data_IF_840744850474
#
_entry.id   IF_840744850474
#
_cell.length_a   1.000
_cell.length_b   1.000
_cell.length_c   1.000
_cell.angle_alpha   90.00
_cell.angle_beta   90.00
_cell.angle_gamma   90.00
#
_symmetry.space_group_name_H-M   'P 1'
#
loop_
_entity.id
_entity.type
_entity.pdbx_description
1 polymer ?
#
# COMPACT_ATOMS: atom_id res chain seq x y z
N UNK A 1 -9.56 -12.68 62.07
CA UNK A 1 -10.62 -13.28 60.93
C UNK A 1 -10.57 -11.89 59.91
N UNK A 2 -9.64 -11.71 59.33
CA UNK A 2 -9.10 -10.32 58.48
C UNK A 2 -7.86 -10.61 57.26
N UNK A 3 -7.57 -12.20 57.21
CA UNK A 3 -6.54 -11.87 56.22
C UNK A 3 -7.13 -12.82 54.41
N UNK A 4 -7.89 -13.13 54.66
CA UNK A 4 -7.94 -13.81 53.31
C UNK A 4 -8.73 -13.22 52.23
N UNK A 5 -9.58 -11.79 52.84
CA UNK A 5 -10.12 -11.02 51.94
C UNK A 5 -9.42 -9.88 51.42
N UNK A 6 -8.22 -10.07 51.56
CA UNK A 6 -6.93 -9.51 50.78
C UNK A 6 -6.20 -9.71 49.58
N UNK A 7 -6.08 -11.18 49.64
CA UNK A 7 -5.97 -11.76 48.78
C UNK A 7 -7.15 -11.81 47.80
N UNK A 8 -8.04 -11.87 47.92
CA UNK A 8 -9.27 -12.12 46.54
C UNK A 8 -9.56 -11.01 45.77
N UNK A 9 -9.35 -9.76 46.97
CA UNK A 9 -9.62 -8.69 45.97
C UNK A 9 -8.25 -7.98 44.97
N UNK A 10 -6.72 -8.29 45.27
CA UNK A 10 -5.78 -7.92 44.52
C UNK A 10 -5.90 -9.29 43.23
N UNK A 11 -6.26 -10.46 43.56
CA UNK A 11 -6.60 -11.21 42.06
C UNK A 11 -7.72 -11.04 41.14
N UNK A 12 -8.31 -10.19 41.35
CA UNK A 12 -9.73 -9.97 40.56
C UNK A 12 -8.77 -9.00 40.16
N UNK A 13 -8.45 -7.76 40.27
CA UNK A 13 -8.31 -6.72 39.90
C UNK A 13 -6.67 -6.94 38.45
N UNK A 14 -5.69 -7.84 39.18
CA UNK A 14 -5.15 -7.87 38.17
C UNK A 14 -5.51 -8.83 36.99
N UNK A 15 -6.52 -9.88 37.00
CA UNK A 15 -7.32 -10.29 36.10
C UNK A 15 -7.77 -9.69 34.93
N UNK A 16 -8.88 -8.92 35.81
CA UNK A 16 -8.75 -7.38 34.74
C UNK A 16 -7.97 -7.11 34.08
N UNK A 17 -6.99 -6.27 34.61
CA UNK A 17 -6.79 -5.60 33.62
C UNK A 17 -5.37 -6.37 32.84
N UNK A 18 -5.53 -8.09 33.32
CA UNK A 18 -4.54 -9.02 32.05
C UNK A 18 -5.75 -9.39 30.36
N UNK A 19 -7.34 -9.24 31.14
CA UNK A 19 -7.99 -9.36 30.19
C UNK A 19 -8.22 -8.05 29.27
N UNK A 20 -8.09 -7.13 29.91
CA UNK A 20 -7.79 -5.50 29.12
C UNK A 20 -6.70 -5.51 28.42
N UNK A 21 -5.54 -6.30 28.53
CA UNK A 21 -4.23 -6.04 27.79
C UNK A 21 -4.61 -7.13 26.54
N UNK A 22 -4.94 -8.13 26.27
CA UNK A 22 -5.35 -9.26 25.29
C UNK A 22 -6.75 -8.66 24.54
N UNK A 23 -7.91 -7.60 25.05
CA UNK A 23 -8.78 -7.19 24.22
C UNK A 23 -7.77 -5.56 23.38
N UNK A 24 -6.97 -4.98 24.19
CA UNK A 24 -6.20 -4.11 23.29
C UNK A 24 -5.57 -4.43 22.26
N UNK A 25 -4.50 -5.74 22.58
CA UNK A 25 -3.89 -6.30 21.43
C UNK A 25 -4.88 -7.20 20.43
N UNK A 26 -5.92 -7.40 20.48
CA UNK A 26 -6.93 -7.66 19.68
C UNK A 26 -7.50 -6.55 18.66
N UNK A 27 -7.80 -5.65 19.48
CA UNK A 27 -8.53 -4.41 18.95
C UNK A 27 -7.64 -3.74 18.00
N UNK A 28 -6.53 -3.92 18.25
CA UNK A 28 -5.11 -2.85 17.65
C UNK A 28 -4.84 -3.83 16.55
N UNK A 29 -4.35 -5.50 16.38
CA UNK A 29 -4.79 -6.02 15.24
C UNK A 29 -5.22 -6.27 14.65
N UNK A 30 -6.92 -6.24 14.50
CA UNK A 30 -8.25 -5.99 14.05
C UNK A 30 -8.30 -4.85 13.30
N UNK A 31 -7.87 -3.28 13.71
CA UNK A 31 -7.88 -2.02 13.54
C UNK A 31 -6.74 -1.99 12.67
N UNK A 32 -5.54 -2.68 12.53
CA UNK A 32 -4.23 -2.73 11.78
C UNK A 32 -4.62 -3.51 10.55
N UNK A 33 -5.46 -4.47 10.42
CA UNK A 33 -5.95 -5.88 9.90
C UNK A 33 -7.07 -4.89 8.58
N UNK A 34 -8.14 -4.61 8.96
CA UNK A 34 -9.08 -3.36 8.34
C UNK A 34 -8.22 -2.59 7.68
N UNK A 35 -6.99 -1.95 8.28
CA UNK A 35 -6.65 -0.26 7.34
C UNK A 35 -6.16 -1.13 6.61
N UNK A 36 -5.58 -2.09 6.50
CA UNK A 36 -4.67 -2.56 5.24
C UNK A 36 -5.26 -3.00 4.64
N UNK A 37 -5.95 -3.47 4.53
CA UNK A 37 -7.53 -4.20 3.45
C UNK A 37 -8.29 -2.60 2.82
N UNK A 38 -8.08 -1.73 3.59
CA UNK A 38 -9.23 -0.92 2.98
C UNK A 38 -8.21 0.47 2.56
N UNK A 39 -6.92 0.56 2.88
CA UNK A 39 -6.41 2.07 2.28
C UNK A 39 -6.29 1.07 0.69
N UNK A 40 -6.84 2.07 -0.10
CA UNK A 40 -6.47 2.46 -1.63
C UNK A 40 -5.15 3.08 -1.54
N UNK A 41 -4.48 1.72 -2.69
CA UNK A 41 -3.00 2.35 -3.31
C UNK A 41 -3.27 2.85 -4.45
N UNK A 42 -4.30 2.33 -5.43
CA UNK A 42 -4.24 2.49 -6.51
C UNK A 42 -5.43 3.11 -6.53
N UNK A 43 -5.30 4.68 -7.38
CA UNK A 43 -6.58 5.19 -6.80
C UNK A 43 -7.84 5.79 -8.07
N UNK A 44 -6.68 5.60 -9.58
CA UNK A 44 -7.35 5.82 -10.71
C UNK A 44 -6.62 4.60 -11.62
N UNK A 45 -7.26 3.74 -12.37
CA UNK A 45 -6.50 2.52 -13.09
C UNK A 45 -6.95 2.42 -14.77
N UNK A 46 -6.26 3.36 -15.68
CA UNK A 46 -7.02 3.68 -17.19
C UNK A 46 -5.97 2.69 -17.81
N UNK A 47 -6.54 1.90 -18.93
CA UNK A 47 -6.27 0.81 -19.70
C UNK A 47 -5.63 1.69 -21.09
N UNK A 48 -4.40 1.78 -21.43
CA UNK A 48 -4.09 2.69 -22.31
C UNK A 48 -4.73 1.95 -23.90
N UNK A 49 -5.35 3.11 -24.25
CA UNK A 49 -6.04 2.39 -25.51
C UNK A 49 -5.51 2.12 -26.94
N UNK A 50 -4.22 1.68 -26.97
CA UNK A 50 -3.57 1.54 -28.15
C UNK A 50 -4.20 2.26 -29.71
N UNK A 51 -4.68 3.30 -29.38
CA UNK A 51 -5.12 3.88 -30.51
C UNK A 51 -5.21 5.45 -30.07
N UNK A 52 -4.97 6.35 -30.92
CA UNK A 52 -4.97 8.24 -30.60
C UNK A 52 -6.54 8.12 -29.93
N UNK A 53 -6.92 8.17 -28.90
CA UNK A 53 -7.89 8.72 -28.32
C UNK A 53 -7.71 9.65 -26.92
N UNK A 54 -9.04 10.61 -26.52
CA UNK A 54 -8.73 10.64 -24.96
C UNK A 54 -8.85 10.56 -23.93
N UNK A 55 -8.96 9.80 -22.81
CA UNK A 55 -9.17 9.24 -21.90
C UNK A 55 -9.44 10.07 -20.69
N UNK A 56 -10.02 9.67 -19.68
CA UNK A 56 -10.05 10.53 -18.50
C UNK A 56 -10.64 9.31 -17.49
N UNK A 57 -10.34 10.17 -15.87
CA UNK A 57 -10.64 9.11 -14.21
C UNK A 57 -10.60 10.16 -13.82
N UNK A 58 -11.52 10.29 -13.17
CA UNK A 58 -12.52 10.93 -11.75
C UNK A 58 -11.44 9.95 -10.53
N UNK A 59 -10.87 10.57 -9.84
CA UNK A 59 -10.66 10.33 -8.30
C UNK A 59 -10.23 11.02 -7.41
N UNK A 60 -10.13 10.67 -5.73
CA UNK A 60 -10.16 11.14 -4.44
C UNK A 60 -9.18 10.48 -4.04
N UNK A 61 -8.58 11.42 -3.11
CA UNK A 61 -7.56 11.09 -2.62
C UNK A 61 -7.37 10.70 -0.71
N UNK A 62 -6.82 9.78 -0.37
CA UNK A 62 -7.15 9.24 1.18
C UNK A 62 -6.13 10.06 2.12
N UNK A 63 -4.88 10.87 1.86
CA UNK A 63 -3.70 11.38 2.40
C UNK A 63 -3.71 12.86 1.86
N UNK A 64 -3.03 13.83 2.53
CA UNK A 64 -2.35 14.90 1.81
C UNK A 64 -1.06 14.85 2.15
N UNK A 65 -0.83 15.73 0.76
CA UNK A 65 0.89 15.89 0.69
C UNK A 65 1.41 15.49 -0.78
N UNK A 66 2.98 15.50 -1.25
CA UNK A 66 3.39 14.93 -2.20
C UNK A 66 4.02 13.52 -2.45
N UNK A 67 2.51 12.31 -2.67
CA UNK A 67 3.20 11.44 -1.85
C UNK A 67 2.38 10.55 -2.95
N UNK A 68 1.71 11.01 -4.09
CA UNK A 68 0.68 10.76 -4.69
C UNK A 68 1.61 10.48 -6.62
N UNK A 69 1.94 9.30 -7.11
CA UNK A 69 2.76 9.56 -8.79
C UNK A 69 1.55 9.07 -9.59
N UNK A 70 1.74 9.20 -10.73
CA UNK A 70 1.24 9.04 -12.24
C UNK A 70 1.83 8.12 -12.64
N UNK A 71 2.25 6.76 -12.79
CA UNK A 71 3.01 5.87 -13.62
C UNK A 71 1.98 5.22 -14.52
N UNK A 72 3.23 4.79 -15.34
CA UNK A 72 2.50 3.31 -16.40
C UNK A 72 3.27 2.47 -16.44
N UNK A 73 2.41 1.54 -15.83
CA UNK A 73 2.81 -0.23 -15.70
C UNK A 73 2.76 -1.04 -16.85
N UNK A 74 3.93 -1.62 -17.47
CA UNK A 74 4.41 -2.21 -18.40
C UNK A 74 4.14 -3.82 -17.87
N UNK A 75 3.62 -4.83 -18.55
CA UNK A 75 4.20 -6.31 -18.00
C UNK A 75 5.38 -6.28 -17.99
N UNK A 76 6.16 -7.25 -17.18
CA UNK A 76 7.73 -7.61 -16.71
C UNK A 76 7.95 -8.02 -18.34
N UNK A 77 7.59 -8.48 -19.07
CA UNK A 77 7.95 -9.08 -20.34
C UNK A 77 8.46 -7.76 -20.97
N UNK A 78 8.84 -6.51 -20.96
CA UNK A 78 8.58 -5.45 -21.83
C UNK A 78 9.87 -5.57 -20.91
N UNK A 79 11.20 -4.54 -22.14
CA UNK A 79 12.17 -4.25 -21.61
C UNK A 79 12.11 -2.97 -21.45
N UNK A 80 12.86 -2.35 -20.04
CA UNK A 80 12.83 -1.15 -19.85
C UNK A 80 13.25 -0.31 -20.59
N UNK A 81 14.48 -0.49 -21.54
CA UNK A 81 14.67 0.29 -22.65
C UNK A 81 13.76 0.83 -23.84
N UNK A 82 12.95 -0.28 -24.04
CA UNK A 82 12.07 -0.46 -24.85
C UNK A 82 10.46 0.33 -24.72
N UNK A 83 10.09 0.08 -23.07
CA UNK A 83 9.27 0.93 -22.23
C UNK A 83 9.77 2.26 -22.10
N UNK A 84 11.03 2.52 -22.21
CA UNK A 84 11.44 4.27 -22.58
C UNK A 84 11.18 4.56 -23.90
N UNK A 85 11.40 4.14 -24.58
CA UNK A 85 11.46 4.64 -26.11
C UNK A 85 10.00 4.38 -27.00
N UNK A 86 9.39 3.56 -26.06
CA UNK A 86 7.84 3.78 -27.03
C UNK A 86 6.92 4.86 -25.83
N UNK A 87 7.44 5.38 -25.06
CA UNK A 87 6.69 6.67 -24.08
C UNK A 87 7.10 7.81 -24.60
N UNK A 88 8.64 7.78 -25.78
CA UNK A 88 8.44 9.15 -25.98
C UNK A 88 10.47 9.34 -25.25
N UNK A 89 10.83 8.98 -24.18
CA UNK A 89 12.04 9.53 -23.81
C UNK A 89 13.13 8.95 -24.73
N UNK A 90 13.74 10.35 -24.81
CA UNK A 90 15.16 10.09 -25.22
C UNK A 90 16.40 11.07 -24.34
N UNK A 91 16.18 10.46 -22.80
CA UNK A 91 17.12 11.18 -22.07
C UNK A 91 17.10 10.51 -20.86
N UNK A 92 17.35 9.78 -20.38
CA UNK A 92 17.46 9.29 -19.11
C UNK A 92 19.09 9.90 -18.33
N UNK A 93 18.99 10.53 -17.07
CA UNK A 93 20.36 10.81 -16.52
C UNK A 93 20.96 9.47 -15.93
N UNK A 94 20.34 8.26 -15.88
CA UNK A 94 20.62 7.03 -15.51
C UNK A 94 20.97 6.30 -16.45
N UNK A 95 20.38 6.75 -17.69
CA UNK A 95 21.15 6.29 -19.05
C UNK A 95 21.27 6.87 -20.19
N UNK A 96 22.41 7.70 -20.38
CA UNK A 96 22.78 8.93 -21.27
C UNK A 96 23.02 7.84 -22.48
N UNK A 97 23.24 6.92 -22.91
CA UNK A 97 23.77 6.07 -24.00
C UNK A 97 22.08 5.60 -24.41
N UNK A 98 20.79 6.24 -24.00
CA UNK A 98 19.83 4.92 -24.53
C UNK A 98 19.72 5.37 -25.95
N UNK A 99 19.41 4.62 -26.85
CA UNK A 99 19.34 4.72 -28.41
C UNK A 99 18.25 4.73 -28.76
N UNK A 100 17.21 5.26 -28.82
CA UNK A 100 15.62 5.51 -29.18
C UNK A 100 15.31 5.60 -31.04
N UNK A 101 16.47 5.82 -31.62
CA UNK A 101 16.54 5.84 -33.34
C UNK A 101 15.43 4.93 -34.13
N UNK A 102 15.97 4.03 -33.19
CA UNK A 102 14.60 2.50 -34.62
C UNK A 102 13.42 2.19 -33.48
N UNK A 103 13.14 3.05 -32.07
CA UNK A 103 11.49 2.59 -32.19
C UNK A 103 11.38 3.90 -31.72
N UNK A 104 9.79 3.76 -32.64
CA UNK A 104 8.82 4.65 -32.82
C UNK A 104 7.93 4.93 -31.05
N UNK A 105 7.98 6.07 -30.88
CA UNK A 105 7.16 6.36 -29.82
C UNK A 105 5.28 6.51 -29.88
N UNK A 106 5.71 4.66 -29.96
CA UNK A 106 4.07 5.06 -30.05
C UNK A 106 2.95 5.03 -29.17
N UNK A 107 3.55 5.29 -27.92
CA UNK A 107 2.79 5.15 -26.55
C UNK A 107 2.84 6.38 -25.99
N UNK A 108 3.41 7.33 -26.48
CA UNK A 108 3.53 8.74 -26.06
C UNK A 108 2.11 9.23 -25.98
N UNK A 109 1.91 10.37 -24.84
CA UNK A 109 0.94 11.08 -24.59
C UNK A 109 0.50 12.09 -23.95
N UNK A 110 0.01 13.13 -24.07
CA UNK A 110 -0.14 14.48 -23.07
C UNK A 110 -1.16 14.35 -22.05
N UNK A 111 -0.83 14.39 -20.80
CA UNK A 111 -1.46 14.52 -19.58
C UNK A 111 -1.66 15.49 -18.78
N UNK A 112 -3.25 15.72 -18.72
CA UNK A 112 -3.58 17.31 -17.48
C UNK A 112 -4.57 16.44 -16.63
N UNK A 113 -3.69 16.98 -15.63
CA UNK A 113 -4.49 17.11 -14.21
C UNK A 113 -5.12 18.31 -13.74
N UNK A 114 -6.93 18.31 -13.17
CA UNK A 114 -7.63 19.25 -12.50
C UNK A 114 -7.93 18.61 -11.30
N UNK A 115 -8.30 19.60 -10.33
CA UNK A 115 -8.63 19.89 -8.84
C UNK A 115 -9.72 20.28 -8.68
N UNK A 116 -10.83 19.71 -8.10
CA UNK A 116 -11.97 20.71 -8.69
C UNK A 116 -12.70 21.20 -9.79
N UNK A 117 -12.29 20.85 -10.79
CA UNK A 117 -12.73 21.19 -12.26
C UNK A 117 -11.85 22.30 -12.84
N UNK A 118 -10.63 23.10 -11.75
CA UNK A 118 -9.44 23.87 -11.93
C UNK A 118 -8.40 22.78 -12.57
N UNK A 119 -7.72 23.81 -13.06
CA UNK A 119 -6.45 23.69 -14.04
C UNK A 119 -4.85 23.41 -12.72
N UNK A 120 -4.59 21.92 -12.53
CA UNK A 120 -3.29 21.59 -10.99
C UNK A 120 -2.11 21.01 -11.87
N UNK A 121 -2.21 20.57 -13.50
CA UNK A 121 -0.67 20.84 -14.06
C UNK A 121 -1.22 19.73 -15.35
N UNK A 122 0.27 19.76 -15.97
CA UNK A 122 0.19 19.07 -17.16
C UNK A 122 1.48 18.63 -17.82
N UNK A 123 1.31 17.77 -18.85
CA UNK A 123 2.82 17.26 -19.28
C UNK A 123 2.61 16.01 -19.79
N UNK A 124 3.92 15.55 -20.26
CA UNK A 124 4.22 14.34 -21.21
C UNK A 124 4.64 13.17 -20.89
N UNK A 125 3.96 11.77 -21.25
CA UNK A 125 4.98 11.16 -21.28
C UNK A 125 6.69 10.46 -21.53
N UNK A 126 6.81 11.71 -22.13
CA UNK A 126 8.54 11.86 -22.46
C UNK A 126 8.83 12.46 -21.45
N UNK A 127 8.22 12.93 -20.42
CA UNK A 127 9.07 13.72 -19.41
C UNK A 127 9.08 12.73 -17.59
N UNK A 128 9.18 11.25 -18.66
CA UNK A 128 9.25 10.78 -17.22
C UNK A 128 10.13 10.65 -16.00
N UNK A 129 9.77 10.60 -14.57
CA UNK A 129 10.88 10.73 -13.49
C UNK A 129 11.12 9.40 -13.63
N UNK A 130 11.30 8.29 -12.62
CA UNK A 130 12.34 6.87 -11.70
C UNK A 130 11.22 6.36 -13.15
N UNK A 131 12.48 5.05 -12.89
CA UNK A 131 11.89 3.65 -13.11
C UNK A 131 11.94 2.65 -11.74
N UNK A 132 11.11 1.69 -11.72
CA UNK A 132 11.08 0.82 -10.56
C UNK A 132 10.04 -0.52 -11.34
N UNK A 133 10.61 -1.48 -10.37
CA UNK A 133 9.32 -3.01 -10.98
C UNK A 133 8.83 -3.16 -9.84
N UNK A 134 7.99 -3.48 -9.91
CA UNK A 134 6.99 -3.49 -8.68
C UNK A 134 5.69 -4.99 -9.22
N UNK A 135 6.00 -6.07 -8.03
CA UNK A 135 5.06 -7.36 -8.60
C UNK A 135 5.27 -7.91 -9.90
N UNK A 136 6.57 -7.73 -10.38
CA UNK A 136 7.12 -8.46 -11.76
C UNK A 136 6.95 -7.41 -12.62
N UNK A 137 5.90 -6.21 -12.55
CA UNK A 137 5.57 -5.36 -13.87
C UNK A 137 6.87 -4.22 -13.61
N UNK A 138 6.83 -3.78 -14.59
CA UNK A 138 8.23 -2.71 -14.80
C UNK A 138 7.26 -1.20 -14.83
N UNK A 139 7.42 0.01 -13.28
CA UNK A 139 6.91 0.77 -13.63
C UNK A 139 7.76 2.18 -13.80
N UNK A 140 7.07 2.63 -14.64
CA UNK A 140 7.57 4.19 -15.26
C UNK A 140 6.99 5.02 -14.68
N UNK A 141 7.31 5.74 -13.97
CA UNK A 141 7.12 7.33 -13.11
C UNK A 141 6.95 8.57 -14.49
N UNK A 142 5.51 8.99 -14.23
CA UNK A 142 5.83 10.02 -15.35
C UNK A 142 5.81 11.48 -14.42
N UNK A 143 5.00 11.30 -13.35
CA UNK A 143 5.13 12.49 -12.45
C UNK A 143 4.39 12.52 -11.01
N UNK A 144 5.50 13.01 -10.25
CA UNK A 144 4.71 12.64 -8.57
C UNK A 144 4.23 14.44 -8.60
N UNK A 145 3.07 14.29 -7.87
CA UNK A 145 2.03 15.55 -7.37
C UNK A 145 1.81 15.73 -6.33
N UNK A 146 1.36 16.75 -5.53
CA UNK A 146 0.69 16.91 -4.20
C UNK A 146 -0.60 16.96 -4.50
N UNK A 147 -0.98 15.96 -3.65
CA UNK A 147 -2.99 16.15 -3.49
C UNK A 147 -3.24 16.39 -2.04
N UNK A 148 -4.59 16.58 -1.92
CA UNK A 148 -5.34 17.28 -0.82
C UNK A 148 -6.22 16.78 -0.64
N UNK A 149 -7.13 16.02 0.71
CA UNK A 149 -8.48 15.30 0.24
C UNK A 149 -8.94 15.65 0.56
N UNK A 150 -10.01 15.49 0.26
CA UNK A 150 -11.74 16.53 0.26
C UNK A 150 -11.98 17.01 -0.67
N UNK A 151 -11.23 17.05 -1.94
CA UNK A 151 -10.89 17.47 -3.22
C UNK A 151 -11.06 16.11 -4.47
N UNK A 152 -11.93 16.65 -5.50
CA UNK A 152 -12.17 15.53 -6.49
C UNK A 152 -11.01 15.96 -7.66
N UNK A 153 -10.80 14.99 -8.28
CA UNK A 153 -9.56 15.48 -9.47
C UNK A 153 -9.80 14.44 -10.74
N UNK A 154 -9.67 15.18 -11.64
CA UNK A 154 -9.62 14.41 -12.86
C UNK A 154 -8.46 14.21 -13.44
N UNK A 155 -7.79 13.33 -13.88
CA UNK A 155 -6.48 13.17 -14.99
C UNK A 155 -7.59 13.03 -16.77
N UNK A 156 -6.68 13.54 -17.23
CA UNK A 156 -7.31 13.27 -18.85
C UNK A 156 -6.09 12.86 -19.47
N UNK A 157 -5.56 11.64 -20.25
CA UNK A 157 -4.69 11.47 -21.21
C UNK A 157 -4.76 11.54 -22.22
N UNK A 158 -3.99 12.18 -23.19
CA UNK A 158 -4.42 12.55 -24.85
C UNK A 158 -3.63 11.75 -25.45
N UNK A 159 -3.95 10.11 -26.14
CA UNK A 159 -3.18 9.55 -27.05
C UNK A 159 -2.66 9.87 -28.68
N UNK A 160 -1.43 10.21 -28.69
CA UNK A 160 -1.22 10.91 -30.38
C UNK A 160 -1.13 9.99 -31.27
N UNK A 161 -0.74 8.85 -30.62
CA UNK A 161 -0.25 7.33 -31.88
C UNK A 161 -1.53 6.47 -31.92
N UNK A 162 -1.25 5.58 -32.87
CA UNK A 162 -1.99 4.48 -33.06
C UNK A 162 -0.74 3.47 -32.86
N UNK A 163 -0.87 2.71 -32.01
CA UNK A 163 -0.06 1.31 -31.29
C UNK A 163 -0.69 -0.17 -31.49
N UNK A 164 -1.73 -0.14 -31.75
CA UNK A 164 -2.35 -1.41 -32.47
C UNK A 164 -1.79 -2.65 -32.85
N UNK A 165 -0.72 -1.75 -33.66
CA UNK A 165 0.89 -2.90 -34.33
C UNK A 165 1.39 -3.49 -32.84
N UNK A 166 1.38 -3.00 -31.98
CA UNK A 166 2.49 -3.34 -30.73
C UNK A 166 2.15 -4.81 -30.26
N UNK A 167 3.06 -5.57 -30.79
CA UNK A 167 2.58 -7.32 -29.96
C UNK A 167 2.85 -7.66 -28.18
N UNK A 168 3.28 -6.48 -27.65
CA UNK A 168 3.01 -6.01 -26.32
C UNK A 168 1.57 -6.42 -25.37
N UNK A 169 1.49 -6.77 -23.86
CA UNK A 169 0.41 -6.32 -23.74
C UNK A 169 -0.09 -4.81 -23.58
N UNK A 170 -1.07 -4.55 -23.27
CA UNK A 170 -1.66 -3.13 -23.39
C UNK A 170 -1.52 -2.40 -21.86
N UNK A 171 -0.15 -1.26 -21.76
CA UNK A 171 0.05 -0.85 -20.80
C UNK A 171 -1.16 -0.45 -20.34
N UNK A 172 -1.09 0.53 -18.54
CA UNK A 172 -2.02 0.86 -18.17
C UNK A 172 -1.35 2.01 -17.15
N UNK A 173 -1.90 3.38 -17.42
CA UNK A 173 -1.93 4.44 -16.84
C UNK A 173 -2.34 4.07 -14.98
N UNK A 174 -2.01 4.20 -14.18
CA UNK A 174 -1.94 4.50 -12.88
C UNK A 174 -1.72 5.46 -12.05
N UNK A 175 -3.08 5.89 -11.39
CA UNK A 175 -2.49 6.96 -9.85
C UNK A 175 -2.59 6.59 -9.00
N UNK A 176 -1.60 6.29 -7.80
CA UNK A 176 -1.10 5.49 -7.02
C UNK A 176 -0.60 6.75 -5.95
N UNK A 177 -0.70 5.68 -5.01
CA UNK A 177 0.64 6.45 -3.60
C UNK A 177 1.90 6.03 -4.14
N UNK A 178 3.01 7.17 -4.05
CA UNK A 178 4.07 6.96 -3.76
C UNK A 178 4.71 5.59 -3.22
N UNK A 179 5.95 5.14 -3.77
CA UNK A 179 6.35 3.74 -3.75
C UNK A 179 7.03 3.58 -2.39
N UNK A 180 7.54 4.56 -1.95
CA UNK A 180 8.35 5.16 -0.71
C UNK A 180 7.10 4.87 0.41
N UNK A 181 6.11 6.07 0.17
CA UNK A 181 5.11 5.61 1.20
C UNK A 181 4.49 4.39 1.66
N UNK A 182 3.92 3.84 0.56
CA UNK A 182 3.39 2.61 0.26
C UNK A 182 4.24 1.38 0.89
N UNK A 183 5.25 1.34 0.67
CA UNK A 183 6.09 0.45 1.83
C UNK A 183 6.51 0.87 3.09
N UNK A 184 6.65 2.32 3.81
CA UNK A 184 6.44 2.88 4.91
C UNK A 184 5.38 2.30 5.62
N UNK A 185 4.19 2.41 5.06
CA UNK A 185 2.99 2.35 5.49
C UNK A 185 2.93 0.75 5.46
N UNK A 186 3.54 -0.18 5.20
CA UNK A 186 3.24 -1.42 4.85
C UNK A 186 4.36 -2.46 6.30
N UNK A 187 5.03 -1.51 6.34
CA UNK A 187 6.14 -1.72 7.57
C UNK A 187 6.09 -1.16 8.45
N UNK A 188 5.31 -0.42 8.79
CA UNK A 188 4.89 0.33 9.88
C UNK A 188 3.48 -1.00 10.67
N UNK A 189 2.96 -1.04 9.35
CA UNK A 189 1.42 -1.88 9.64
C UNK A 189 2.36 -3.50 10.04
N UNK A 190 3.20 -4.02 9.53
CA UNK A 190 3.55 -4.87 9.92
C UNK A 190 4.15 -4.81 11.41
N UNK A 191 4.67 -4.12 11.69
CA UNK A 191 5.69 -3.75 12.84
C UNK A 191 4.38 -3.54 14.31
N UNK A 192 3.44 -2.98 14.08
CA UNK A 192 2.66 -2.62 14.76
C UNK A 192 1.72 -4.08 15.08
N UNK A 193 1.56 -4.70 13.32
CA UNK A 193 0.73 -6.36 13.94
C UNK A 193 1.93 -7.42 14.47
N UNK A 194 2.98 -7.18 14.76
CA UNK A 194 4.36 -7.77 15.47
C UNK A 194 3.70 -7.77 16.96
N UNK A 195 3.85 -5.90 17.35
CA UNK A 195 3.98 -5.36 18.77
C UNK A 195 2.70 -6.16 19.55
N UNK A 196 1.18 -6.19 18.53
CA UNK A 196 -0.08 -6.71 19.09
C UNK A 196 0.39 -7.97 19.05
N UNK A 197 0.71 -8.94 18.69
CA UNK A 197 0.87 -10.25 18.90
C UNK A 197 1.61 -10.75 20.15
N UNK A 198 2.92 -9.64 19.96
CA UNK A 198 3.48 -9.82 21.33
C UNK A 198 2.99 -9.80 22.42
N UNK A 199 2.19 -8.40 22.71
CA UNK A 199 0.94 -8.40 23.79
C UNK A 199 0.71 -9.30 24.02
N UNK A 200 -0.65 -9.86 23.06
CA UNK A 200 -1.47 -10.86 22.86
C UNK A 200 -0.72 -11.98 23.73
N UNK A 201 0.42 -12.63 23.38
CA UNK A 201 1.43 -13.79 23.80
C UNK A 201 1.37 -13.44 25.28
N UNK A 202 2.18 -12.65 25.30
CA UNK A 202 2.41 -11.94 26.99
C UNK A 202 0.96 -12.00 27.66
N UNK A 203 0.10 -11.55 27.43
CA UNK A 203 -1.24 -11.57 28.26
C UNK A 203 -1.56 -13.34 28.23
N UNK A 204 -1.87 -13.64 27.46
CA UNK A 204 -1.82 -15.18 27.22
C UNK A 204 -1.31 -16.16 28.21
N UNK A 205 0.16 -16.34 27.96
CA UNK A 205 1.02 -16.98 29.00
C UNK A 205 1.18 -16.44 30.77
N UNK A 206 0.32 -14.97 30.50
CA UNK A 206 0.36 -14.62 32.39
C UNK A 206 -1.22 -15.44 33.23
N UNK A 207 -2.05 -15.75 31.95
CA UNK A 207 -3.47 -16.19 31.94
C UNK A 207 -3.06 -17.21 32.26
N UNK A 208 -2.79 -18.30 31.07
CA UNK A 208 -2.55 -19.95 31.33
C UNK A 208 -1.26 -19.99 32.51
N UNK A 209 -0.24 -19.43 32.57
CA UNK A 209 0.95 -20.25 33.76
C UNK A 209 -0.49 -20.24 35.34
N UNK A 210 -0.82 -19.37 35.89
CA UNK A 210 -1.22 -19.56 37.37
C UNK A 210 -2.77 -20.49 37.35
N UNK A 211 -3.51 -20.55 35.96
CA UNK A 211 -4.39 -21.14 36.11
C UNK A 211 -4.10 -22.74 35.91
N UNK A 212 -3.35 -22.89 35.15
CA UNK A 212 -2.25 -24.57 35.26
C UNK A 212 -2.11 -24.68 36.61
N UNK A 213 -1.32 -23.78 36.96
CA UNK A 213 -0.63 -23.89 38.87
C UNK A 213 -1.65 -23.77 39.72
N UNK A 214 -2.71 -23.71 39.43
CA UNK A 214 -4.11 -23.98 39.94
C UNK A 214 -4.54 -25.40 40.18
N UNK A 215 -4.60 -25.73 38.85
CA UNK A 215 -5.46 -26.86 38.13
C UNK A 215 -4.47 -27.79 38.86
N UNK A 216 -2.93 -27.79 38.62
CA UNK A 216 -2.47 -28.66 39.47
C UNK A 216 -2.53 -28.89 40.40
N UNK A 217 -2.40 -27.62 41.24
CA UNK A 217 -2.43 -28.01 42.95
C UNK A 217 -3.66 -28.63 43.46
N UNK A 218 -4.80 -28.55 42.47
CA UNK A 218 -5.84 -29.25 43.28
C UNK A 218 -6.03 -30.64 42.77
N UNK A 219 -5.14 -31.08 41.61
CA UNK A 219 -5.17 -32.51 41.21
C UNK A 219 -4.12 -33.36 41.91
N UNK A 220 -3.24 -32.52 42.47
CA UNK A 220 -2.33 -33.08 43.95
C UNK A 220 -2.64 -33.67 45.06
N UNK A 221 -4.05 -32.39 45.42
CA UNK A 221 -5.01 -33.50 46.70
C UNK A 221 -6.32 -33.49 46.45
N UNK A 222 -6.22 -34.61 45.50
CA UNK A 222 -6.95 -35.43 45.43
C UNK A 222 -6.87 -36.82 46.23
N UNK A 223 -7.22 -37.11 47.45
CA UNK A 223 -7.08 -38.48 47.93
C UNK A 223 -6.70 -39.69 47.51
N UNK A 224 -6.28 -39.95 47.89
CA UNK A 224 -5.47 -41.98 46.99
C UNK A 224 -6.79 -42.95 47.20
N UNK A 225 -6.99 -43.65 46.00
CA UNK A 225 -7.70 -44.77 46.83
C UNK A 225 -8.00 -45.27 48.11
N UNK A 226 -8.68 -45.40 48.13
CA UNK A 226 -8.83 -46.11 49.65
C UNK A 226 -8.85 -47.76 49.76
#
# INVERSE_FOLDING_TARGET
>A
MTQTNLESAGSTRFFSSLLGLVGVGLAAFLTVAIWMKTVRTTLADIPMPMRAETVGRDFTVDYDGPIYSMDVMFAGSVPEAHARCLLGTTKSEVRPNLDCSRTAPLLKFSWELRRDGQFAGSGSSADMGSISTVDGALRVEIVGFPARKKHQYHVALKFEENAGELTIPPPRVQVELDSFVREDLIIAGALTDAIAFVLCLVGVAMVAVPFLRTKFRQLKTLPGPQ
#
